data_IF_431098579872
#
_entry.id   IF_431098579872
#
_cell.length_a   1.000
_cell.length_b   1.000
_cell.length_c   1.000
_cell.angle_alpha   90.00
_cell.angle_beta   90.00
_cell.angle_gamma   90.00
#
_symmetry.space_group_name_H-M   'P 1'
#
loop_
_entity.id
_entity.type
_entity.pdbx_description
1 polymer ?
#
# COMPACT_ATOMS: atom_id res chain seq x y z
N UNK A 1 4.11 21.66 -5.90
CA UNK A 1 5.05 20.79 -6.09
C UNK A 1 3.99 20.23 -7.39
N UNK A 2 4.56 19.00 -8.31
CA UNK A 2 4.51 18.89 -9.88
C UNK A 2 4.84 17.49 -9.85
N UNK A 3 4.71 16.20 -10.51
CA UNK A 3 5.02 15.11 -10.40
C UNK A 3 6.92 15.15 -10.63
N UNK A 4 7.04 15.51 -10.68
CA UNK A 4 9.11 15.12 -10.96
C UNK A 4 9.58 15.56 -9.83
N UNK A 5 9.09 16.06 -8.55
CA UNK A 5 9.87 16.69 -7.71
C UNK A 5 11.07 15.31 -7.05
N UNK A 6 12.04 15.61 -6.99
CA UNK A 6 12.58 14.18 -6.15
C UNK A 6 12.54 14.48 -4.74
N UNK A 7 12.41 12.98 -3.90
CA UNK A 7 11.96 13.26 -2.82
C UNK A 7 12.50 12.15 -2.35
N UNK A 8 12.77 12.47 -0.56
CA UNK A 8 13.72 11.26 0.09
C UNK A 8 11.98 10.07 0.46
N UNK A 9 12.48 8.68 0.18
CA UNK A 9 11.44 7.58 0.65
C UNK A 9 12.04 7.68 2.39
N UNK A 10 11.07 7.69 3.20
CA UNK A 10 11.44 7.84 4.88
C UNK A 10 10.54 7.21 5.74
N UNK A 11 11.04 7.65 6.94
CA UNK A 11 9.72 6.48 7.79
C UNK A 11 9.28 7.69 9.11
N UNK A 12 8.65 8.12 9.21
CA UNK A 12 7.92 9.08 10.32
C UNK A 12 7.80 7.66 11.26
N UNK A 13 8.79 8.15 12.49
CA UNK A 13 9.18 7.98 13.95
C UNK A 13 7.69 8.03 14.77
N UNK A 14 7.03 9.28 14.90
CA UNK A 14 5.92 9.93 15.47
C UNK A 14 4.75 8.87 15.10
N UNK A 15 4.36 8.65 13.97
CA UNK A 15 3.30 8.06 13.15
C UNK A 15 3.58 6.67 12.54
N UNK A 16 4.81 5.92 12.60
CA UNK A 16 4.61 4.71 11.41
C UNK A 16 4.64 5.00 9.86
N UNK A 17 4.44 6.21 9.54
CA UNK A 17 3.81 6.43 7.77
C UNK A 17 5.07 6.26 7.27
N UNK A 18 5.25 5.80 5.91
CA UNK A 18 6.24 5.37 5.39
C UNK A 18 6.00 6.25 3.91
N UNK A 19 7.01 7.24 3.59
CA UNK A 19 6.25 8.12 2.52
C UNK A 19 6.84 8.94 2.21
N UNK A 20 7.19 9.41 0.78
CA UNK A 20 7.98 10.58 0.15
C UNK A 20 7.86 11.67 0.75
N UNK A 21 9.13 12.14 0.92
CA UNK A 21 9.44 13.63 1.88
C UNK A 21 10.08 14.44 0.58
N UNK A 22 9.73 15.67 -0.05
CA UNK A 22 10.14 16.61 -0.41
C UNK A 22 11.36 16.93 0.05
N UNK A 23 12.44 17.10 -1.02
CA UNK A 23 14.23 17.53 -0.18
C UNK A 23 14.07 19.12 0.30
N UNK A 24 13.05 20.16 -0.24
CA UNK A 24 13.02 21.36 0.20
C UNK A 24 11.75 21.83 1.32
N UNK A 25 12.21 22.66 2.26
CA UNK A 25 10.84 23.66 2.78
C UNK A 25 11.58 25.02 2.70
N UNK A 26 10.53 25.57 2.23
CA UNK A 26 10.27 27.11 1.93
C UNK A 26 11.89 27.38 1.44
N UNK A 27 12.29 27.15 0.20
CA UNK A 27 13.21 27.66 -0.49
C UNK A 27 15.06 27.27 0.65
N UNK A 28 14.92 26.12 1.40
CA UNK A 28 15.71 25.32 2.08
C UNK A 28 15.78 24.00 1.77
N UNK A 29 16.99 23.70 1.64
CA UNK A 29 17.14 21.85 1.82
C UNK A 29 16.71 21.63 3.13
N UNK A 30 16.01 20.36 3.22
CA UNK A 30 15.55 19.74 4.34
C UNK A 30 16.72 19.04 5.00
N UNK A 31 17.32 18.76 6.14
CA UNK A 31 18.30 17.76 6.95
C UNK A 31 17.41 16.74 7.03
N UNK A 32 18.03 15.79 6.95
CA UNK A 32 16.84 14.27 7.01
C UNK A 32 18.28 13.29 7.92
N UNK A 33 17.81 12.47 8.46
CA UNK A 33 18.50 11.07 9.74
C UNK A 33 18.13 10.13 8.97
N UNK A 34 19.65 9.13 8.60
CA UNK A 34 20.06 8.51 8.22
C UNK A 34 19.84 7.04 9.67
N UNK A 35 19.68 5.80 9.40
CA UNK A 35 19.71 5.11 10.72
C UNK A 35 20.13 3.96 9.85
N UNK A 36 21.55 2.97 9.93
CA UNK A 36 22.16 2.11 9.50
C UNK A 36 21.72 0.59 9.92
N UNK A 37 21.15 -0.02 9.80
CA UNK A 37 20.90 -1.53 10.48
C UNK A 37 21.49 -2.06 9.63
N UNK A 38 21.88 -3.42 10.50
CA UNK A 38 22.63 -4.93 10.32
C UNK A 38 22.04 -5.83 9.36
N UNK A 39 21.58 -6.10 8.35
CA UNK A 39 20.11 -7.19 8.00
C UNK A 39 21.03 -8.42 7.27
N UNK A 40 20.22 -9.85 7.07
CA UNK A 40 20.92 -10.30 5.92
C UNK A 40 21.20 -9.84 4.46
N UNK A 41 21.77 -10.55 3.39
CA UNK A 41 22.45 -9.94 2.49
C UNK A 41 20.95 -10.44 1.90
N UNK A 42 19.96 -9.16 0.73
CA UNK A 42 19.24 -9.69 0.35
C UNK A 42 17.95 -9.03 1.18
N UNK A 43 17.61 -8.49 1.83
CA UNK A 43 16.90 -8.04 3.22
C UNK A 43 16.11 -7.14 2.39
N UNK A 44 14.42 -7.06 1.89
CA UNK A 44 13.76 -6.02 1.49
C UNK A 44 14.05 -6.55 -0.09
N UNK A 45 14.56 -7.38 -0.67
CA UNK A 45 14.69 -8.10 -1.82
C UNK A 45 13.47 -9.32 -2.03
N UNK A 46 12.33 -9.25 -2.90
CA UNK A 46 11.69 -10.20 -2.68
C UNK A 46 12.31 -11.51 -4.05
N UNK A 47 11.84 -13.10 -3.31
CA UNK A 47 12.26 -13.93 -4.42
C UNK A 47 11.19 -14.86 -5.13
N UNK A 48 10.76 -14.00 -5.80
CA UNK A 48 9.48 -14.26 -6.62
C UNK A 48 9.54 -15.25 -7.66
N UNK A 49 8.40 -16.37 -7.76
CA UNK A 49 8.62 -17.22 -8.68
C UNK A 49 6.81 -17.38 -8.60
N UNK A 50 6.50 -17.25 -10.44
CA UNK A 50 4.92 -17.44 -10.61
C UNK A 50 4.92 -19.13 -10.58
N UNK A 51 3.67 -19.93 -10.02
CA UNK A 51 3.87 -21.32 -9.89
C UNK A 51 3.05 -21.47 -11.06
N UNK A 52 2.02 -20.68 -12.23
CA UNK A 52 1.29 -21.40 -13.22
C UNK A 52 -0.01 -21.69 -12.06
N UNK A 53 -0.22 -21.41 -11.34
CA UNK A 53 -1.52 -22.19 -10.78
C UNK A 53 -2.77 -20.56 -10.09
N UNK A 54 -2.18 -19.67 -10.40
CA UNK A 54 -2.62 -18.62 -10.11
C UNK A 54 -1.96 -18.28 -8.47
N UNK A 55 -0.31 -18.88 -7.62
CA UNK A 55 -0.22 -18.43 -7.08
C UNK A 55 1.39 -18.21 -7.43
N UNK A 56 2.04 -17.03 -6.36
CA UNK A 56 3.55 -16.89 -6.46
C UNK A 56 4.20 -16.87 -5.13
N UNK A 57 5.29 -17.64 -5.22
CA UNK A 57 5.75 -18.05 -4.37
C UNK A 57 6.97 -16.97 -4.01
N UNK A 58 6.67 -16.01 -2.64
CA UNK A 58 8.25 -15.79 -2.33
C UNK A 58 9.17 -16.31 -1.44
N UNK A 59 10.02 -16.57 -1.85
CA UNK A 59 11.19 -17.77 -0.98
C UNK A 59 11.81 -16.86 -0.12
N UNK A 60 11.91 -15.24 -0.12
CA UNK A 60 12.78 -14.54 0.44
C UNK A 60 12.14 -14.40 1.72
N UNK A 61 11.05 -14.18 1.78
CA UNK A 61 10.17 -14.24 3.19
C UNK A 61 9.43 -15.33 3.78
N UNK A 62 9.32 -16.26 2.89
CA UNK A 62 8.58 -17.44 2.99
C UNK A 62 7.05 -17.47 3.00
N UNK A 63 6.63 -16.81 2.41
CA UNK A 63 5.38 -16.47 1.78
C UNK A 63 4.67 -17.02 0.42
N UNK A 64 3.01 -17.10 0.56
CA UNK A 64 2.99 -17.44 -1.43
C UNK A 64 1.67 -16.22 -1.44
N UNK A 65 1.61 -16.11 -2.03
CA UNK A 65 0.89 -14.60 -2.62
C UNK A 65 -0.75 -14.96 -3.25
N UNK A 66 -1.74 -14.80 -3.71
CA UNK A 66 -2.62 -14.95 -4.59
C UNK A 66 -2.37 -13.90 -5.96
N UNK A 67 -1.92 -14.55 -7.25
CA UNK A 67 -1.36 -13.53 -8.28
C UNK A 67 -2.56 -12.65 -8.37
N UNK A 68 -3.67 -12.66 -8.45
CA UNK A 68 -4.74 -11.49 -8.52
C UNK A 68 -4.76 -11.06 -7.26
N UNK A 69 -5.43 -9.31 -7.04
CA UNK A 69 -6.04 -8.42 -5.96
C UNK A 69 -7.55 -9.42 -6.26
N UNK A 70 -8.47 -9.17 -5.00
CA UNK A 70 -9.92 -9.17 -5.26
C UNK A 70 -10.74 -7.98 -6.60
N UNK A 71 -10.17 -7.80 -7.35
CA UNK A 71 -10.95 -6.95 -8.63
C UNK A 71 -11.20 -5.92 -7.74
N UNK A 72 -11.46 -5.38 -6.86
CA UNK A 72 -13.21 -3.98 -6.44
C UNK A 72 -12.59 -3.83 -5.22
N UNK A 73 -12.79 -2.76 -4.77
CA UNK A 73 -12.76 -1.65 -3.67
C UNK A 73 -13.51 -2.38 -2.63
N UNK A 74 -13.34 -2.98 -1.08
CA UNK A 74 -13.75 -3.48 -0.31
C UNK A 74 -13.47 -2.49 1.18
N UNK A 75 -14.77 -2.48 2.27
CA UNK A 75 -14.26 -2.18 3.32
C UNK A 75 -13.21 -2.79 4.23
N UNK A 76 -12.85 -2.67 5.06
CA UNK A 76 -11.74 -3.24 5.69
C UNK A 76 -12.18 -4.62 6.83
N UNK A 77 -13.24 -4.17 7.30
CA UNK A 77 -14.11 -5.46 7.51
C UNK A 77 -14.44 -6.49 6.79
N UNK A 78 -14.89 -6.11 5.42
CA UNK A 78 -15.09 -7.16 3.92
C UNK A 78 -13.91 -7.71 3.50
N UNK A 79 -12.35 -7.18 3.62
CA UNK A 79 -11.44 -7.82 3.00
C UNK A 79 -11.45 -8.91 4.29
N UNK A 80 -11.35 -8.74 5.36
CA UNK A 80 -11.07 -9.85 6.19
C UNK A 80 -12.59 -10.81 6.03
N UNK A 81 -13.50 -10.65 5.77
CA UNK A 81 -14.36 -11.37 5.50
C UNK A 81 -14.38 -12.55 4.16
N UNK A 82 -13.66 -11.55 3.23
CA UNK A 82 -13.34 -12.23 1.38
C UNK A 82 -12.04 -13.47 2.01
N UNK A 83 -11.03 -13.24 2.60
CA UNK A 83 -10.05 -14.29 3.31
C UNK A 83 -10.90 -15.36 3.55
N UNK A 84 -11.73 -15.45 4.65
CA UNK A 84 -12.17 -16.69 5.57
C UNK A 84 -13.59 -16.98 4.19
N UNK A 85 -13.86 -16.30 3.08
CA UNK A 85 -15.16 -17.20 1.96
C UNK A 85 -14.14 -17.69 1.40
N UNK A 86 -12.91 -17.24 1.21
CA UNK A 86 -11.87 -17.82 0.09
C UNK A 86 -11.38 -19.30 0.66
N UNK A 87 -11.35 -19.18 2.35
CA UNK A 87 -11.05 -20.44 2.21
C UNK A 87 -11.62 -21.79 2.29
N UNK A 88 -13.20 -20.93 2.82
CA UNK A 88 -14.08 -21.97 2.65
C UNK A 88 -14.62 -22.67 1.28
N UNK A 89 -14.11 -22.06 0.46
CA UNK A 89 -13.61 -22.40 -1.28
C UNK A 89 -13.09 -23.26 -1.56
N UNK A 90 -11.51 -23.43 -1.09
CA UNK A 90 -10.50 -23.40 -1.05
C UNK A 90 -9.61 -23.35 -2.55
N UNK A 91 -9.55 -21.73 -2.06
CA UNK A 91 -9.21 -20.88 -3.36
C UNK A 91 -8.21 -21.14 -3.45
N UNK A 92 -7.57 -21.62 -4.93
CA UNK A 92 -6.25 -22.22 -5.41
C UNK A 92 -5.88 -23.07 -4.67
N UNK A 93 -6.86 -24.17 -4.45
CA UNK A 93 -6.45 -25.37 -3.62
C UNK A 93 -5.98 -25.19 -2.05
N UNK A 94 -6.04 -23.81 -1.66
CA UNK A 94 -5.90 -23.61 0.02
C UNK A 94 -6.76 -23.21 0.81
N UNK A 95 -6.72 -23.43 2.24
CA UNK A 95 -7.76 -22.71 3.35
C UNK A 95 -7.17 -22.10 4.35
N UNK A 96 -5.65 -21.43 4.23
CA UNK A 96 -5.41 -20.55 5.34
C UNK A 96 -4.71 -19.28 4.60
N UNK A 97 -5.74 -19.03 3.45
CA UNK A 97 -5.34 -17.65 3.74
C UNK A 97 -5.98 -16.63 4.08
N UNK A 98 -4.80 -15.31 4.06
CA UNK A 98 -5.30 -14.60 5.49
C UNK A 98 -5.10 -12.99 4.50
N UNK A 99 -5.51 -11.70 5.37
CA UNK A 99 -5.03 -10.56 4.67
C UNK A 99 -3.61 -10.22 5.26
N UNK A 100 -2.85 -9.48 4.19
CA UNK A 100 -1.37 -9.78 5.01
C UNK A 100 -0.98 -8.45 5.91
N UNK A 101 -0.23 -8.69 6.89
CA UNK A 101 0.13 -7.47 7.71
C UNK A 101 0.62 -6.54 6.89
N UNK A 102 0.89 -5.13 7.39
CA UNK A 102 1.63 -4.04 6.20
C UNK A 102 2.91 -4.77 6.27
N UNK A 103 3.64 -5.16 6.77
CA UNK A 103 5.20 -5.16 6.79
C UNK A 103 5.12 -6.47 5.65
N UNK A 104 4.58 -7.61 5.62
CA UNK A 104 4.16 -8.36 4.15
C UNK A 104 4.16 -7.70 2.94
N UNK A 105 3.02 -6.72 3.02
CA UNK A 105 2.39 -5.65 2.16
C UNK A 105 3.77 -5.04 1.55
N UNK A 106 4.48 -4.14 2.79
CA UNK A 106 5.63 -3.32 2.08
C UNK A 106 7.03 -4.45 1.39
N UNK A 107 7.03 -5.73 1.78
CA UNK A 107 7.56 -6.56 1.01
C UNK A 107 7.62 -6.78 -0.04
N UNK A 108 6.63 -6.44 -0.86
CA UNK A 108 6.07 -6.97 -2.26
C UNK A 108 6.09 -5.67 -3.43
N UNK A 109 6.66 -4.47 -2.22
CA UNK A 109 6.70 -3.35 -3.21
C UNK A 109 7.94 -3.17 -4.21
N UNK A 110 7.74 -2.65 -5.51
CA UNK A 110 9.00 -2.03 -5.85
C UNK A 110 8.99 -0.65 -6.48
N UNK A 111 10.00 -0.22 -5.76
CA UNK A 111 10.33 1.08 -5.69
C UNK A 111 11.29 1.55 -6.76
N UNK A 112 10.97 0.25 -7.77
CA UNK A 112 11.72 1.24 -8.87
C UNK A 112 10.33 1.22 -10.16
N UNK A 113 9.22 1.06 -9.86
CA UNK A 113 8.16 0.98 -10.76
C UNK A 113 6.92 2.21 -10.10
N UNK A 114 6.82 2.85 -11.08
CA UNK A 114 5.47 4.04 -10.32
C UNK A 114 4.34 4.47 -11.80
N UNK A 115 3.46 4.51 -11.27
CA UNK A 115 2.54 5.56 -12.58
C UNK A 115 3.74 6.35 -13.30
N UNK A 116 4.19 7.58 -12.37
CA UNK A 116 4.71 8.40 -13.33
C UNK A 116 6.04 8.15 -13.89
N UNK A 117 6.82 7.20 -13.29
CA UNK A 117 7.96 6.55 -13.96
C UNK A 117 8.16 5.29 -14.84
N UNK A 118 7.14 4.63 -14.72
CA UNK A 118 7.48 3.39 -15.56
C UNK A 118 6.02 2.96 -16.21
N UNK A 119 5.03 4.15 -15.83
CA UNK A 119 3.85 3.57 -16.24
C UNK A 119 2.93 2.89 -15.86
N UNK A 120 3.30 1.91 -14.77
CA UNK A 120 2.97 1.11 -14.04
C UNK A 120 2.73 0.95 -12.47
N UNK A 121 2.37 0.28 -11.84
CA UNK A 121 1.96 -0.60 -10.36
C UNK A 121 3.33 -0.13 -9.68
N UNK A 122 3.31 0.17 -8.59
CA UNK A 122 4.95 -0.05 -7.78
C UNK A 122 4.87 -1.86 -7.72
N UNK A 123 4.79 -2.43 -7.76
CA UNK A 123 4.80 -3.93 -7.92
C UNK A 123 5.43 -4.53 -9.14
N UNK A 124 6.12 -6.04 -8.85
CA UNK A 124 6.89 -6.93 -9.67
C UNK A 124 5.54 -7.32 -10.96
N UNK A 125 5.75 -7.19 -11.91
CA UNK A 125 4.58 -7.56 -13.24
C UNK A 125 4.48 -9.19 -12.99
N UNK A 126 4.58 -9.99 -12.14
CA UNK A 126 4.21 -11.36 -11.66
C UNK A 126 3.21 -11.05 -10.95
N UNK A 127 2.84 -10.24 -10.72
CA UNK A 127 1.41 -10.20 -10.02
C UNK A 127 0.42 -9.07 -11.01
N UNK A 128 -0.90 -9.89 -11.11
CA UNK A 128 -1.89 -8.97 -11.53
C UNK A 128 -2.75 -7.93 -10.66
N UNK A 129 -2.42 -6.78 -10.92
CA UNK A 129 -3.07 -5.86 -9.96
C UNK A 129 -4.33 -5.23 -11.24
N UNK A 130 -5.36 -4.94 -10.27
CA UNK A 130 -6.67 -4.10 -10.43
C UNK A 130 -6.42 -2.46 -11.12
N UNK A 131 -6.73 -1.90 -11.93
CA UNK A 131 -6.77 -0.30 -12.51
C UNK A 131 -7.89 0.19 -11.52
N UNK A 132 -7.81 1.37 -11.57
CA UNK A 132 -8.53 2.11 -10.77
C UNK A 132 -7.97 3.78 -11.64
N UNK A 133 -9.95 4.86 -11.40
CA UNK A 133 -9.47 5.71 -11.26
C UNK A 133 -9.50 6.79 -10.31
N UNK A 134 -8.17 7.52 -10.46
CA UNK A 134 -7.67 7.81 -8.94
C UNK A 134 -8.45 9.28 -8.93
N UNK A 135 -8.30 10.26 -7.95
CA UNK A 135 -9.17 11.31 -7.37
C UNK A 135 -9.05 12.52 -8.21
N UNK A 136 -7.96 12.25 -8.93
CA UNK A 136 -7.34 13.35 -9.90
C UNK A 136 -7.79 12.91 -11.76
N UNK A 137 -9.64 11.99 -12.06
CA UNK A 137 -9.46 11.60 -13.51
C UNK A 137 -8.88 10.58 -13.87
N UNK A 138 -7.29 9.95 -13.23
CA UNK A 138 -6.48 9.59 -13.98
C UNK A 138 -6.58 7.85 -14.03
N UNK A 139 -6.15 7.45 -14.96
CA UNK A 139 -5.50 5.65 -14.57
C UNK A 139 -4.42 5.80 -13.53
N UNK A 140 -4.82 4.78 -12.30
CA UNK A 140 -4.02 4.45 -11.21
C UNK A 140 -4.17 3.36 -10.95
N UNK A 141 -3.64 2.99 -9.34
CA UNK A 141 -3.33 1.71 -9.31
C UNK A 141 -3.92 1.61 -7.70
N UNK A 142 -4.15 0.70 -7.29
CA UNK A 142 -5.29 0.49 -6.06
C UNK A 142 -3.91 0.99 -4.35
N UNK A 143 -4.93 1.08 -3.58
CA UNK A 143 -4.01 1.14 -2.40
C UNK A 143 -4.90 -0.26 -1.70
N UNK A 144 -4.28 -1.33 -1.45
CA UNK A 144 -4.33 -2.78 -0.32
C UNK A 144 -4.10 -2.56 1.09
N UNK A 145 -5.09 -2.84 1.34
CA UNK A 145 -5.06 -3.00 2.95
C UNK A 145 -4.50 -4.01 3.71
N UNK A 146 -4.17 -3.71 5.03
CA UNK A 146 -3.30 -4.78 5.56
C UNK A 146 -4.12 -4.69 6.55
N UNK A 147 -4.26 -6.12 7.30
CA UNK A 147 -4.74 -6.87 8.36
C UNK A 147 -4.21 -5.73 9.60
N UNK A 148 -3.05 -5.01 9.34
CA UNK A 148 -2.71 -4.09 10.46
C UNK A 148 -3.38 -2.94 11.17
N UNK A 149 -3.79 -2.57 12.62
CA UNK A 149 -4.43 -1.52 12.69
C UNK A 149 -3.34 -0.56 12.91
N UNK A 150 -3.81 0.75 12.50
CA UNK A 150 -2.83 1.82 12.65
C UNK A 150 -3.15 2.41 13.88
N UNK A 151 -2.02 2.55 15.21
CA UNK A 151 -2.40 3.38 15.93
C UNK A 151 -1.87 4.82 15.97
N UNK A 152 -2.86 5.41 16.47
CA UNK A 152 -2.99 7.16 16.09
C UNK A 152 -3.11 7.86 17.28
N UNK A 153 -3.49 8.92 17.61
CA UNK A 153 -3.36 9.74 18.60
C UNK A 153 -4.80 10.48 18.44
N UNK A 154 -5.08 9.58 18.22
CA UNK A 154 -7.25 10.02 18.22
C UNK A 154 -7.62 9.30 19.50
N UNK A 155 -8.94 10.35 19.61
CA UNK A 155 -9.62 9.94 20.48
C UNK A 155 -10.51 7.83 20.31
N UNK A 156 -9.95 7.61 19.44
CA UNK A 156 -10.80 6.24 19.14
C UNK A 156 -9.40 5.72 18.10
N UNK A 157 -8.91 5.07 19.10
CA UNK A 157 -7.66 3.83 19.06
C UNK A 157 -8.66 2.97 18.34
N UNK A 158 -7.68 2.48 17.36
CA UNK A 158 -7.69 0.84 16.52
C UNK A 158 -8.98 1.20 15.37
N UNK A 159 -9.23 2.49 15.36
CA UNK A 159 -10.66 2.82 14.16
C UNK A 159 -9.73 2.58 12.79
N UNK A 160 -8.58 2.77 12.53
CA UNK A 160 -7.78 3.15 11.53
C UNK A 160 -7.06 1.61 10.84
N UNK A 161 -6.99 1.35 9.96
CA UNK A 161 -6.12 0.37 9.11
C UNK A 161 -5.01 0.72 7.93
N UNK A 162 -4.06 0.43 8.32
CA UNK A 162 -2.99 0.70 7.28
C UNK A 162 -3.15 0.18 6.10
N UNK A 163 -2.43 0.96 5.21
CA UNK A 163 -2.58 -0.14 3.69
C UNK A 163 -1.32 0.67 3.25
N UNK A 164 -0.96 0.05 1.93
CA UNK A 164 0.03 0.46 0.81
C UNK A 164 -0.56 0.67 -0.73
N UNK A 165 0.36 1.57 -0.81
CA UNK A 165 0.10 2.21 -2.02
C UNK A 165 0.32 2.14 -3.24
N UNK A 166 -0.11 1.39 -3.82
CA UNK A 166 0.46 0.71 -5.06
C UNK A 166 0.39 1.43 -6.32
N UNK A 167 -0.44 2.20 -6.52
CA UNK A 167 -0.44 3.50 -7.43
C UNK A 167 -0.04 4.46 -6.53
N UNK A 168 -0.14 6.21 -7.39
CA UNK A 168 0.18 7.45 -6.43
C UNK A 168 -0.63 8.20 -5.37
N UNK A 169 -0.20 8.10 -4.30
CA UNK A 169 -0.61 8.18 -2.98
C UNK A 169 -0.97 9.85 -3.17
N UNK A 170 -2.56 10.03 -3.63
CA UNK A 170 -3.16 11.31 -3.36
C UNK A 170 -3.46 12.31 -2.05
N UNK A 171 -3.23 13.42 -2.77
CA UNK A 171 -3.22 14.47 -1.73
C UNK A 171 -3.86 15.80 -2.43
N UNK A 172 -4.58 16.64 -1.69
CA UNK A 172 -5.54 17.80 -2.34
C UNK A 172 -4.37 19.29 -1.76
N UNK A 173 -3.14 19.49 -2.36
CA UNK A 173 -2.82 20.87 -2.56
C UNK A 173 -2.59 21.20 -3.89
N UNK A 174 -4.30 22.50 -3.69
CA UNK A 174 -4.62 23.57 -4.68
C UNK A 174 -5.08 22.35 -5.90
N UNK A 175 -5.53 21.23 -5.75
CA UNK A 175 -5.94 19.90 -6.64
C UNK A 175 -5.20 18.76 -6.22
N UNK A 176 -5.39 17.73 -6.84
CA UNK A 176 -5.19 16.47 -6.44
C UNK A 176 -3.76 16.22 -7.36
N UNK A 177 -2.94 15.57 -6.75
CA UNK A 177 -1.62 15.58 -6.82
C UNK A 177 -1.18 14.44 -6.05
N UNK A 178 0.02 13.49 -6.84
CA UNK A 178 0.61 12.49 -5.83
C UNK A 178 1.89 13.32 -5.33
N UNK A 179 1.47 13.51 -4.22
CA UNK A 179 2.37 13.85 -2.43
C UNK A 179 3.14 12.97 -1.96
N UNK A 180 2.68 11.71 -2.11
CA UNK A 180 3.65 10.98 -1.07
C UNK A 180 4.57 10.01 -1.63
N UNK A 181 3.87 9.32 -3.14
CA UNK A 181 4.72 8.59 -4.17
C UNK A 181 3.93 7.43 -3.76
N UNK A 182 4.06 6.19 -4.85
CA UNK A 182 3.40 4.87 -4.71
C UNK A 182 4.64 4.14 -4.15
N UNK A 183 3.78 3.18 -3.30
CA UNK A 183 4.80 2.54 -2.17
C UNK A 183 4.40 3.06 -1.00
N UNK A 184 3.52 4.36 -0.88
CA UNK A 184 3.33 4.59 0.62
C UNK A 184 2.58 3.78 1.34
N UNK A 185 2.89 3.99 2.94
CA UNK A 185 2.25 3.06 3.91
C UNK A 185 1.74 4.14 4.58
N UNK A 186 0.08 4.39 4.32
CA UNK A 186 -0.39 5.05 5.11
C UNK A 186 -1.47 4.49 5.88
N UNK A 187 -2.72 5.18 5.90
CA UNK A 187 -3.95 4.39 6.72
C UNK A 187 -5.44 5.20 6.48
N UNK A 188 -6.05 4.68 6.32
CA UNK A 188 -7.40 4.66 6.13
C UNK A 188 -8.31 4.40 7.04
N UNK A 189 -9.42 5.03 7.45
CA UNK A 189 -10.51 4.38 8.51
C UNK A 189 -11.09 3.38 7.96
N UNK A 190 -11.67 2.19 9.44
CA UNK A 190 -12.06 0.77 8.86
C UNK A 190 -13.40 1.08 8.39
N UNK A 191 -14.13 2.05 8.75
CA UNK A 191 -15.64 2.08 8.26
C UNK A 191 -15.58 3.82 8.37
N UNK A 192 -16.69 4.06 7.39
CA UNK A 192 -17.41 5.42 7.04
C UNK A 192 -17.68 5.61 5.55
N UNK A 193 -17.51 6.83 5.07
CA UNK A 193 -17.85 7.60 4.10
C UNK A 193 -16.80 7.90 3.53
N UNK A 194 -16.31 8.11 2.58
CA UNK A 194 -15.19 9.17 1.66
C UNK A 194 -15.92 9.97 0.71
N UNK A 195 -16.58 10.12 0.67
CA UNK A 195 -17.70 11.42 0.00
C UNK A 195 -17.55 12.70 1.31
N UNK A 196 -17.16 12.46 2.30
CA UNK A 196 -16.87 13.18 3.83
C UNK A 196 -15.72 14.05 3.62
N UNK A 197 -14.87 13.63 2.90
CA UNK A 197 -13.42 13.90 2.65
C UNK A 197 -13.04 14.46 0.87
N UNK A 198 -14.17 15.89 0.54
CA UNK A 198 -14.13 16.22 -0.72
C UNK A 198 -12.67 16.49 -0.82
N UNK A 199 -11.82 16.87 -0.04
CA UNK A 199 -10.10 17.51 -0.11
C UNK A 199 -9.88 16.82 0.43
N UNK A 200 -9.36 15.29 0.94
CA UNK A 200 -8.71 14.73 1.47
C UNK A 200 -9.06 14.86 3.14
N UNK A 201 -7.83 14.71 4.17
CA UNK A 201 -7.91 14.72 5.22
C UNK A 201 -6.31 15.42 5.93
N UNK A 202 -5.83 16.33 6.84
CA UNK A 202 -4.52 16.30 7.18
C UNK A 202 -3.89 17.33 6.72
N UNK A 203 -2.75 17.64 6.47
CA UNK A 203 -2.04 19.31 6.11
C UNK A 203 -2.16 19.33 4.52
N UNK A 204 -1.73 18.08 4.04
CA UNK A 204 -1.63 18.14 2.31
C UNK A 204 -2.59 17.78 1.84
N UNK A 205 -3.95 17.83 2.58
CA UNK A 205 -5.36 17.24 1.48
C UNK A 205 -5.18 15.76 1.73
N UNK A 206 -4.90 14.68 2.48
CA UNK A 206 -4.50 13.19 2.06
C UNK A 206 -5.67 12.64 1.15
N UNK A 207 -6.06 11.75 0.27
CA UNK A 207 -6.94 11.02 0.09
C UNK A 207 -7.10 10.04 1.19
N UNK A 208 -8.66 9.83 1.65
CA UNK A 208 -9.52 8.91 1.85
C UNK A 208 -10.30 8.16 1.29
N UNK A 209 -10.51 7.16 0.99
CA UNK A 209 -11.20 5.97 0.16
C UNK A 209 -11.85 5.46 1.06
N UNK A 210 -11.88 4.82 2.36
CA UNK A 210 -12.80 4.06 3.27
C UNK A 210 -12.50 2.56 2.26
N UNK A 211 -13.18 2.21 1.19
CA UNK A 211 -12.65 1.22 0.65
C UNK A 211 -11.50 0.98 -0.47
N UNK A 212 -10.89 -0.39 -0.20
CA UNK A 212 -9.58 -0.57 -0.79
C UNK A 212 -9.52 -2.11 -1.08
N UNK A 213 -8.56 -1.92 -2.28
CA UNK A 213 -7.87 -3.57 -2.67
C UNK A 213 -7.71 -4.38 -1.04
N UNK A 214 -7.61 -5.64 -2.18
CA UNK A 214 -6.43 -6.53 -0.95
C UNK A 214 -5.98 -7.65 -1.51
N UNK A 215 -4.74 -8.56 -1.34
CA UNK A 215 -4.44 -9.61 -1.87
C UNK A 215 -4.13 -10.19 -0.65
N UNK A 216 -4.30 -11.54 -0.64
CA UNK A 216 -4.11 -12.63 0.06
C UNK A 216 -3.13 -12.84 -0.12
N UNK A 217 -2.49 -13.30 1.44
CA UNK A 217 -0.96 -14.24 1.17
C UNK A 217 -1.36 -15.19 2.49
N UNK A 218 -0.88 -16.29 2.75
CA UNK A 218 -0.05 -17.72 3.31
C UNK A 218 1.20 -17.62 3.37
N UNK A 219 1.59 -18.60 4.45
CA UNK A 219 2.60 -18.86 4.70
C UNK A 219 3.18 -20.25 3.81
N UNK A 220 4.73 -20.43 3.51
CA UNK A 220 5.20 -21.18 2.48
C UNK A 220 4.98 -22.53 3.27
N UNK A 221 4.47 -23.48 2.63
CA UNK A 221 4.81 -25.00 2.98
C UNK A 221 6.51 -25.90 3.04
#
# INVERSE_FOLDING_TARGET
MHGEAETLFGVNFADGRIKGYGLDFFGRDKTFYIMYVRGARGYGVPDLTDNGDGTVTDAASGLMWAQADNGGAVSWEDALAWAEDMNASDYLGHDDWRVPNIKELQGIVDYTRSPDVTQSAAIDPVFEISEITNEAGQLDYPFHWSSTTHANFTDQPGTFAAYVSFGRAMGFVSGWTDVHGAGAQRSDPKIGDAAKYPEGNGPQGDAIRVLNHVRLVRDRE
#
